data_IF_837837779096
#
_entry.id   IF_837837779096
#
_cell.length_a   1.000
_cell.length_b   1.000
_cell.length_c   1.000
_cell.angle_alpha   90.00
_cell.angle_beta   90.00
_cell.angle_gamma   90.00
#
_symmetry.space_group_name_H-M   'P 1'
#
loop_
_entity.id
_entity.type
_entity.pdbx_description
1 polymer ?
#
# COMPACT_ATOMS: atom_id res chain seq x y z
N UNK A 1 -22.56 6.41 -1.02
CA UNK A 1 -22.05 5.67 0.70
C UNK A 1 -20.53 6.11 0.22
N UNK A 2 -19.63 6.42 0.65
CA UNK A 2 -18.18 6.33 0.94
C UNK A 2 -18.04 5.37 2.19
N UNK A 3 -16.79 4.38 1.70
CA UNK A 3 -16.30 3.53 2.85
C UNK A 3 -15.53 4.30 3.84
N UNK A 4 -16.13 3.52 5.27
CA UNK A 4 -15.29 4.50 6.02
C UNK A 4 -13.44 3.99 6.25
N UNK A 5 -12.90 4.99 5.58
CA UNK A 5 -11.72 4.65 6.35
C UNK A 5 -11.79 4.91 7.22
N UNK A 6 -10.87 3.49 7.84
CA UNK A 6 -10.42 2.74 9.60
C UNK A 6 -9.68 3.88 9.95
N UNK A 7 -9.86 4.71 10.02
CA UNK A 7 -8.25 5.97 10.87
C UNK A 7 -8.50 5.28 12.24
N UNK A 8 -7.74 5.13 13.05
CA UNK A 8 -7.40 4.73 14.20
C UNK A 8 -6.71 5.36 15.34
N UNK A 9 -6.62 5.29 16.66
CA UNK A 9 -6.15 6.55 17.49
C UNK A 9 -5.86 5.26 19.00
N UNK A 10 -4.92 5.51 19.57
CA UNK A 10 -4.52 4.13 21.24
C UNK A 10 -5.88 4.63 22.33
N UNK A 11 -5.48 4.02 23.40
CA UNK A 11 -6.33 4.58 24.56
C UNK A 11 -4.72 5.19 25.74
N UNK A 12 -4.62 5.56 26.69
CA UNK A 12 -3.17 5.83 27.20
C UNK A 12 -3.17 5.07 28.51
N UNK A 13 -4.37 5.11 29.25
CA UNK A 13 -4.78 4.56 30.17
C UNK A 13 -4.20 2.84 30.24
N UNK A 14 -4.63 2.53 28.77
CA UNK A 14 -4.87 0.59 28.67
C UNK A 14 -4.11 -0.05 27.60
N UNK A 15 -3.58 1.34 26.98
CA UNK A 15 -2.63 0.36 25.52
C UNK A 15 -2.73 0.01 24.67
N UNK A 16 -4.63 0.08 24.29
CA UNK A 16 -5.70 -0.88 23.28
C UNK A 16 -5.55 0.76 21.81
N UNK A 17 -6.00 0.43 21.21
CA UNK A 17 -6.53 0.96 19.93
C UNK A 17 -8.14 1.22 19.62
N UNK A 18 -8.57 2.45 19.48
CA UNK A 18 -10.01 3.35 18.76
C UNK A 18 -10.19 3.68 17.50
N UNK A 19 -11.06 3.01 16.99
CA UNK A 19 -11.48 2.78 15.62
C UNK A 19 -12.18 3.95 15.25
N UNK A 20 -12.31 4.72 14.16
CA UNK A 20 -13.09 5.79 13.74
C UNK A 20 -14.30 5.20 13.02
N UNK A 21 -15.25 5.86 13.59
CA UNK A 21 -16.72 5.42 12.73
C UNK A 21 -17.59 6.77 11.70
N UNK A 22 -16.51 7.22 11.40
CA UNK A 22 -16.78 8.49 10.66
C UNK A 22 -17.42 10.00 11.79
N UNK A 23 -17.81 10.01 12.52
CA UNK A 23 -18.09 10.66 13.79
C UNK A 23 -17.52 11.17 15.09
N UNK A 24 -17.12 9.92 15.30
CA UNK A 24 -15.78 9.86 16.62
C UNK A 24 -15.12 8.20 16.57
N UNK A 25 -14.11 8.49 17.47
CA UNK A 25 -13.32 7.13 17.59
C UNK A 25 -13.50 6.13 18.61
N UNK A 26 -13.83 5.04 18.78
CA UNK A 26 -14.58 3.97 19.15
C UNK A 26 -14.28 2.96 19.79
N UNK A 27 -13.91 2.41 20.87
CA UNK A 27 -12.99 1.46 21.63
C UNK A 27 -13.75 0.02 20.88
N UNK A 28 -12.63 -1.21 20.92
CA UNK A 28 -13.28 -2.07 20.29
C UNK A 28 -13.19 -3.08 21.39
N UNK A 29 -14.01 -2.82 22.16
CA UNK A 29 -14.11 -3.44 23.88
C UNK A 29 -15.10 -4.78 23.54
N UNK A 30 -14.76 -5.49 23.85
CA UNK A 30 -15.39 -7.00 24.25
C UNK A 30 -16.82 -7.00 24.94
N UNK A 31 -16.63 -6.00 26.01
CA UNK A 31 -17.40 -5.35 27.50
C UNK A 31 -17.72 -3.97 27.21
N UNK A 32 -18.96 -4.06 26.92
CA UNK A 32 -20.13 -3.09 26.91
C UNK A 32 -19.52 -1.60 27.02
N UNK A 33 -20.30 -0.71 26.19
CA UNK A 33 -20.47 0.21 26.18
C UNK A 33 -20.17 1.51 26.65
N UNK A 34 -18.97 1.64 25.90
CA UNK A 34 -18.30 3.53 26.08
C UNK A 34 -17.11 3.72 25.00
N UNK A 35 -16.86 4.90 24.83
CA UNK A 35 -16.18 5.55 24.12
C UNK A 35 -15.13 6.47 24.21
N UNK A 36 -13.51 6.23 24.10
CA UNK A 36 -12.76 6.79 24.59
C UNK A 36 -11.76 7.02 23.41
N UNK A 37 -10.42 7.89 23.17
CA UNK A 37 -9.76 8.15 22.20
C UNK A 37 -8.20 8.48 22.69
N UNK A 38 -7.12 7.84 21.88
CA UNK A 38 -5.52 8.60 22.56
C UNK A 38 -4.75 8.35 21.15
N UNK A 39 -3.23 8.51 21.79
CA UNK A 39 -2.26 8.22 20.76
C UNK A 39 -1.59 7.40 20.79
N UNK A 40 -1.15 6.08 19.45
CA UNK A 40 -0.40 5.19 19.54
C UNK A 40 1.07 5.23 20.21
N UNK A 41 1.56 4.45 20.76
CA UNK A 41 2.85 4.36 20.99
C UNK A 41 3.53 4.03 19.24
N UNK A 42 4.73 4.84 19.16
CA UNK A 42 5.43 4.39 18.03
C UNK A 42 5.80 3.23 17.29
N UNK A 43 5.91 2.83 18.33
CA UNK A 43 6.08 0.87 18.24
C UNK A 43 4.88 -0.08 17.90
N UNK A 44 3.56 0.41 18.30
CA UNK A 44 2.80 -0.31 17.99
C UNK A 44 1.62 0.27 16.38
N UNK A 45 2.25 1.06 15.83
CA UNK A 45 1.86 2.11 14.66
C UNK A 45 2.89 0.89 13.28
N UNK A 46 2.13 -0.07 12.83
CA UNK A 46 2.40 -0.41 11.77
C UNK A 46 2.13 0.49 10.13
N UNK A 47 1.60 1.30 10.55
CA UNK A 47 1.23 2.60 9.39
C UNK A 47 -0.28 3.07 9.54
N UNK A 48 -0.49 4.11 9.25
CA UNK A 48 -1.99 4.83 8.91
C UNK A 48 -2.40 4.82 7.94
N UNK A 49 -3.70 4.60 8.37
CA UNK A 49 -5.14 4.71 6.96
C UNK A 49 -5.33 6.21 6.96
N UNK A 50 -5.21 6.85 5.38
CA UNK A 50 -5.43 8.18 5.04
C UNK A 50 -6.81 8.03 4.04
N UNK A 51 -7.46 8.95 3.98
CA UNK A 51 -8.44 8.78 2.38
C UNK A 51 -8.14 10.00 1.86
N UNK A 52 -8.15 9.40 0.55
CA UNK A 52 -7.42 10.43 -0.49
C UNK A 52 -8.81 10.70 -1.51
N UNK A 53 -9.06 12.00 -1.79
CA UNK A 53 -10.36 12.03 -2.03
C UNK A 53 -10.12 12.12 -3.68
N UNK A 54 -9.43 11.84 -4.02
CA UNK A 54 -8.82 12.21 -5.40
C UNK A 54 -8.56 10.68 -6.05
N UNK A 55 -8.60 9.42 -5.11
CA UNK A 55 -9.24 8.38 -5.65
C UNK A 55 -10.13 8.01 -4.96
N UNK A 56 -11.01 8.41 -4.29
CA UNK A 56 -12.38 7.64 -3.53
C UNK A 56 -11.98 6.79 -3.15
N UNK A 57 -10.40 6.59 -2.48
CA UNK A 57 -10.15 5.16 -1.39
C UNK A 57 -9.48 5.70 -0.03
N UNK A 58 -9.28 4.16 0.43
CA UNK A 58 -8.55 4.59 1.83
C UNK A 58 -7.72 3.74 1.29
N UNK A 59 -6.45 4.50 1.69
CA UNK A 59 -4.92 3.45 1.49
C UNK A 59 -4.53 3.61 3.09
N UNK A 60 -3.88 2.36 3.36
CA UNK A 60 -3.10 2.41 4.54
C UNK A 60 -1.47 2.84 3.79
N UNK A 61 -0.71 3.68 4.87
CA UNK A 61 0.77 4.19 4.58
C UNK A 61 1.32 3.62 5.40
N UNK A 62 2.16 2.69 5.04
CA UNK A 62 2.79 1.51 6.63
C UNK A 62 4.00 2.83 6.89
N UNK A 63 4.28 2.83 8.35
CA UNK A 63 5.63 3.33 8.70
C UNK A 63 6.87 2.44 8.81
N UNK A 64 7.08 1.29 8.02
CA UNK A 64 7.85 0.78 7.99
C UNK A 64 7.83 0.03 6.14
N UNK A 65 9.23 -0.19 5.33
CA UNK A 65 9.51 -1.22 4.38
C UNK A 65 9.45 -2.21 4.64
N UNK A 66 8.60 -2.67 3.74
CA UNK A 66 9.22 -4.66 3.98
C UNK A 66 9.07 -5.58 2.62
N UNK A 67 9.66 -6.50 2.77
CA UNK A 67 10.23 -7.78 1.65
C UNK A 67 8.39 -7.90 0.79
N UNK A 68 8.19 -8.13 -0.31
CA UNK A 68 6.99 -8.37 -0.82
C UNK A 68 6.23 -9.09 -0.11
N UNK A 69 6.63 -10.55 0.37
CA UNK A 69 5.43 -11.19 0.42
C UNK A 69 5.06 -10.55 2.51
N UNK A 70 5.88 -9.89 2.84
CA UNK A 70 5.52 -9.29 3.90
C UNK A 70 4.84 -8.60 3.77
N UNK A 71 4.66 -7.46 3.28
CA UNK A 71 3.87 -6.37 2.69
C UNK A 71 2.46 -6.75 1.80
N UNK A 72 2.76 -7.45 1.14
CA UNK A 72 1.37 -8.60 0.85
C UNK A 72 0.52 -8.69 2.24
N UNK A 73 1.35 -9.78 2.97
CA UNK A 73 0.59 -10.13 4.06
C UNK A 73 0.09 -9.19 4.85
N UNK A 74 0.54 -8.23 5.15
CA UNK A 74 0.77 -7.13 6.10
C UNK A 74 -0.93 -6.58 5.46
N UNK A 75 -0.83 -6.66 4.58
CA UNK A 75 -1.71 -5.79 4.01
C UNK A 75 -3.60 -6.72 3.83
N UNK A 76 -3.63 -7.86 3.42
CA UNK A 76 -4.47 -9.19 3.73
C UNK A 76 -4.59 -9.20 5.11
N UNK A 77 -3.97 -9.23 6.53
CA UNK A 77 -4.21 -9.61 7.63
C UNK A 77 -4.63 -8.61 8.45
N UNK A 78 -5.20 -7.12 7.39
CA UNK A 78 -5.93 -5.92 7.70
C UNK A 78 -7.06 -5.43 6.80
N UNK A 79 -7.41 -6.67 6.49
CA UNK A 79 -8.44 -6.99 5.55
C UNK A 79 -8.34 -5.92 4.24
N UNK A 80 -6.77 -5.31 3.99
CA UNK A 80 -6.87 -4.62 2.52
C UNK A 80 -6.07 -5.56 1.67
N UNK A 81 -6.38 -4.73 0.75
CA UNK A 81 -5.39 -5.43 -0.83
C UNK A 81 -3.58 -4.40 -0.87
N UNK A 82 -2.62 -5.51 -1.20
CA UNK A 82 -1.66 -4.31 -1.71
C UNK A 82 -2.01 -3.25 -2.84
N UNK A 83 -1.62 -1.99 -2.96
CA UNK A 83 -1.76 -1.22 -4.36
C UNK A 83 -1.65 -2.00 -5.37
N UNK A 84 -2.67 -2.34 -6.69
CA UNK A 84 -1.97 -2.11 -7.63
C UNK A 84 -2.40 -1.29 -8.75
N UNK A 85 -1.44 -1.44 -10.11
CA UNK A 85 -1.75 -0.41 -10.93
C UNK A 85 -2.21 -0.13 -11.62
N UNK A 86 -3.74 -0.43 -11.58
CA UNK A 86 -4.75 -0.41 -12.72
C UNK A 86 -4.58 0.88 -13.09
N UNK A 87 -4.75 2.09 -12.30
CA UNK A 87 -4.47 3.36 -12.74
C UNK A 87 -2.86 3.73 -12.00
N UNK A 88 -1.96 3.92 -13.04
CA UNK A 88 -0.65 3.96 -12.63
C UNK A 88 -0.69 5.65 -12.84
N UNK A 89 -1.07 6.25 -13.13
CA UNK A 89 -1.69 7.76 -12.68
C UNK A 89 -1.40 8.03 -11.78
N UNK A 90 -2.92 8.03 -10.99
CA UNK A 90 -3.20 7.61 -9.39
C UNK A 90 -1.33 7.00 -8.22
N UNK A 91 -1.37 5.78 -9.04
CA UNK A 91 -0.15 5.32 -8.53
C UNK A 91 1.07 6.59 -7.83
N UNK A 92 1.64 6.87 -9.70
CA UNK A 92 2.54 7.77 -9.54
C UNK A 92 2.49 9.36 -8.39
N UNK A 93 1.17 9.76 -8.61
CA UNK A 93 0.47 11.21 -7.71
C UNK A 93 0.92 10.28 -6.00
N UNK A 94 0.33 9.38 -5.91
CA UNK A 94 0.69 8.92 -4.25
C UNK A 94 1.65 8.96 -3.76
N UNK A 95 2.86 8.35 -5.11
CA UNK A 95 4.03 8.35 -4.64
C UNK A 95 4.85 9.61 -4.77
N UNK A 96 4.27 10.54 -5.30
CA UNK A 96 4.92 12.13 -5.52
C UNK A 96 4.92 12.48 -3.79
N UNK A 97 3.09 12.23 -3.73
CA UNK A 97 2.70 13.22 -2.51
C UNK A 97 3.56 12.55 -1.28
N UNK A 98 3.82 11.32 -1.28
CA UNK A 98 4.39 10.41 -0.17
C UNK A 98 5.88 10.50 -0.27
N UNK A 99 6.62 11.11 -0.69
CA UNK A 99 8.31 11.13 -1.63
C UNK A 99 8.64 9.90 -1.59
N UNK A 100 7.85 8.86 -2.15
CA UNK A 100 8.30 7.34 -2.58
C UNK A 100 8.69 7.62 -3.94
N UNK A 101 10.13 6.83 -4.28
CA UNK A 101 10.57 7.00 -5.16
C UNK A 101 10.57 5.47 -6.12
N UNK A 102 10.38 4.40 -5.09
CA UNK A 102 10.23 3.33 -5.55
C UNK A 102 9.13 2.39 -4.25
N UNK A 103 7.98 1.53 -5.01
CA UNK A 103 7.01 0.91 -4.64
C UNK A 103 7.17 -0.40 -5.11
N UNK A 104 6.66 -1.42 -3.97
CA UNK A 104 6.19 -2.39 -4.05
C UNK A 104 4.36 -2.23 -4.43
N UNK A 105 3.57 -2.77 -5.65
CA UNK A 105 2.55 -3.30 -6.15
C UNK A 105 2.02 -4.54 -6.24
N UNK A 106 0.81 -5.03 -6.26
CA UNK A 106 0.21 -5.94 -6.35
C UNK A 106 0.91 -6.40 -7.86
N UNK A 107 1.36 -7.80 -7.52
CA UNK A 107 1.78 -8.60 -8.73
C UNK A 107 1.40 -10.37 -8.48
N UNK A 108 0.82 -10.61 -10.18
CA UNK A 108 0.55 -12.47 -10.28
C UNK A 108 0.80 -12.62 -11.14
N UNK A 109 2.13 -13.92 -10.85
CA UNK A 109 2.68 -14.11 -12.24
C UNK A 109 2.11 -15.07 -12.85
N UNK A 110 1.54 -14.71 -14.29
CA UNK A 110 0.61 -15.66 -14.64
C UNK A 110 1.20 -16.53 -16.45
N UNK A 111 2.73 -16.15 -16.64
CA UNK A 111 3.63 -16.81 -17.33
C UNK A 111 4.93 -16.12 -17.23
N UNK A 112 5.67 -16.59 -18.38
CA UNK A 112 7.11 -16.17 -18.21
C UNK A 112 6.86 -14.66 -18.62
N UNK A 113 7.58 -13.93 -17.52
CA UNK A 113 7.48 -12.40 -17.98
C UNK A 113 6.11 -11.43 -17.51
N UNK A 114 4.74 -12.74 -17.75
CA UNK A 114 3.90 -12.28 -18.06
C UNK A 114 3.19 -11.98 -16.32
N UNK A 115 2.42 -10.69 -15.76
CA UNK A 115 1.90 -10.50 -14.38
C UNK A 115 0.32 -9.91 -15.23
N UNK A 116 -0.48 -10.34 -13.99
CA UNK A 116 -1.54 -9.79 -14.20
C UNK A 116 -1.48 -8.60 -13.03
N UNK A 117 -2.61 -7.41 -13.30
CA UNK A 117 -2.78 -6.62 -11.82
C UNK A 117 -3.98 -7.43 -10.88
N UNK A 118 -4.37 -6.46 -9.82
CA UNK A 118 -5.39 -6.69 -8.91
C UNK A 118 -6.74 -7.15 -9.27
N UNK A 119 -7.01 -6.46 -10.54
CA UNK A 119 -8.56 -6.83 -11.19
C UNK A 119 -8.54 -8.30 -12.18
N UNK A 120 -7.53 -8.67 -11.87
CA UNK A 120 -6.88 -10.31 -13.16
C UNK A 120 -6.75 -10.03 -14.70
N UNK A 121 -6.52 -8.81 -14.83
CA UNK A 121 -5.71 -8.39 -16.13
C UNK A 121 -5.05 -8.03 -16.40
N UNK A 122 -3.88 -8.16 -17.92
CA UNK A 122 -2.54 -8.48 -17.97
C UNK A 122 -1.89 -7.07 -17.87
N UNK A 123 -0.99 -6.88 -17.17
CA UNK A 123 -0.11 -5.57 -17.00
C UNK A 123 0.23 -4.93 -18.26
N UNK A 124 -0.64 -3.78 -19.27
CA UNK A 124 0.01 -3.15 -20.29
C UNK A 124 1.78 -2.93 -20.46
N UNK A 125 1.85 -3.34 -21.65
CA UNK A 125 3.48 -3.19 -22.15
C UNK A 125 3.87 -1.59 -21.61
N UNK A 126 3.28 -0.43 -22.66
CA UNK A 126 2.86 0.73 -22.14
C UNK A 126 3.38 1.16 -20.57
N UNK A 127 3.08 0.13 -19.60
CA UNK A 127 3.57 0.72 -18.28
C UNK A 127 4.64 0.43 -17.89
N UNK A 128 5.39 -0.63 -18.67
CA UNK A 128 6.60 -1.07 -18.07
C UNK A 128 7.75 -0.27 -18.23
N UNK A 129 8.90 -0.13 -17.28
CA UNK A 129 9.98 0.52 -17.98
C UNK A 129 10.60 -0.17 -19.00
N UNK A 130 11.59 0.87 -20.14
CA UNK A 130 12.13 0.26 -21.00
C UNK A 130 13.15 -1.61 -20.98
N UNK A 131 12.05 -2.30 -21.87
CA UNK A 131 13.04 -3.63 -22.06
C UNK A 131 12.51 -4.47 -20.08
N UNK A 132 11.61 -3.74 -19.74
CA UNK A 132 10.80 -4.80 -18.52
C UNK A 132 9.46 -5.75 -18.78
N UNK A 133 9.13 -6.88 -18.75
CA UNK A 133 9.80 -7.30 -17.61
C UNK A 133 11.22 -8.52 -18.06
N UNK A 134 12.38 -8.61 -17.24
CA UNK A 134 13.38 -9.31 -17.76
C UNK A 134 13.93 -10.66 -17.45
N UNK A 135 12.99 -10.97 -15.91
CA UNK A 135 13.11 -11.86 -15.59
C UNK A 135 12.24 -12.63 -14.81
N UNK A 136 11.88 -13.44 -14.52
CA UNK A 136 10.87 -14.00 -13.70
C UNK A 136 10.93 -14.14 -12.02
N UNK A 137 11.04 -12.71 -11.39
CA UNK A 137 11.21 -12.47 -9.99
C UNK A 137 10.43 -12.46 -9.58
N UNK A 138 8.40 -13.10 -10.01
CA UNK A 138 7.20 -12.91 -9.35
C UNK A 138 7.11 -11.90 -8.67
N UNK A 139 7.81 -10.75 -8.26
CA UNK A 139 7.67 -9.85 -8.09
C UNK A 139 7.71 -8.45 -8.26
N UNK A 140 6.31 -7.61 -8.78
CA UNK A 140 6.84 -6.15 -9.35
C UNK A 140 7.06 -4.84 -8.56
N UNK A 141 7.88 -3.79 -9.00
CA UNK A 141 7.40 -2.62 -8.32
C UNK A 141 7.37 -1.33 -8.93
N UNK A 142 7.04 -0.70 -8.66
CA UNK A 142 6.72 1.26 -9.63
C UNK A 142 7.73 1.89 -9.44
N UNK A 143 8.86 2.07 -10.21
CA UNK A 143 10.06 3.06 -10.59
C UNK A 143 9.63 4.46 -10.72
N UNK A 144 9.61 5.52 -9.86
CA UNK A 144 9.74 6.83 -10.39
C UNK A 144 10.83 7.61 -9.74
N UNK A 145 12.04 7.42 -9.59
CA UNK A 145 13.69 7.84 -9.44
C UNK A 145 14.13 8.74 -10.96
N UNK A 146 13.56 10.05 -10.73
CA UNK A 146 14.06 10.80 -12.04
C UNK A 146 15.51 10.94 -12.12
N UNK A 147 16.17 10.36 -10.95
CA UNK A 147 17.99 10.24 -11.48
C UNK A 147 18.14 8.92 -12.07
N UNK A 148 17.30 7.99 -12.33
CA UNK A 148 17.87 6.96 -12.46
C UNK A 148 17.50 6.74 -14.52
N UNK A 149 18.80 6.37 -14.77
CA UNK A 149 19.02 6.70 -16.08
C UNK A 149 18.39 5.13 -17.04
N UNK A 150 18.32 4.09 -16.10
CA UNK A 150 17.54 2.87 -16.72
C UNK A 150 16.23 2.86 -17.29
N UNK A 151 15.46 3.68 -16.64
CA UNK A 151 13.68 3.96 -16.69
C UNK A 151 13.71 5.47 -16.51
N UNK A 152 13.63 5.74 -17.91
CA UNK A 152 13.75 7.06 -18.36
C UNK A 152 12.11 8.07 -18.34
N UNK A 153 10.90 6.78 -18.31
CA UNK A 153 9.73 7.81 -17.33
C UNK A 153 9.21 6.51 -16.94
N UNK A 154 8.57 7.05 -15.84
CA UNK A 154 8.26 6.28 -14.77
C UNK A 154 7.27 4.90 -15.44
N UNK A 155 7.85 4.34 -14.19
CA UNK A 155 6.97 2.74 -15.09
C UNK A 155 7.33 1.06 -13.86
N UNK A 156 6.75 0.42 -14.06
CA UNK A 156 6.91 -1.34 -14.16
C UNK A 156 8.34 -1.68 -14.04
N UNK A 157 8.43 -2.56 -13.30
CA UNK A 157 9.27 -3.69 -13.59
C UNK A 157 9.65 -4.53 -12.35
N UNK A 158 9.98 -5.89 -12.70
CA UNK A 158 10.15 -6.92 -12.25
C UNK A 158 11.20 -7.05 -10.91
N UNK A 159 11.26 -6.96 -10.11
CA UNK A 159 12.25 -6.80 -8.42
C UNK A 159 12.32 -8.06 -7.67
N UNK A 160 13.66 -7.99 -7.32
CA UNK A 160 13.58 -9.30 -6.19
C UNK A 160 12.81 -9.11 -4.66
N UNK A 161 11.81 -10.32 -4.83
CA UNK A 161 10.89 -10.26 -3.83
C UNK A 161 11.36 -9.72 -2.78
N UNK A 162 12.48 -10.41 -2.39
CA UNK A 162 13.51 -10.05 -0.78
C UNK A 162 13.94 -8.60 -0.51
N UNK A 163 13.84 -7.63 -1.46
CA UNK A 163 14.48 -6.61 -1.48
C UNK A 163 13.22 -5.50 -0.60
N UNK A 164 13.34 -4.84 0.65
CA UNK A 164 12.70 -4.52 1.13
C UNK A 164 12.11 -2.66 0.52
N UNK A 165 11.23 -2.23 0.10
CA UNK A 165 10.18 -1.18 -0.38
C UNK A 165 8.87 -0.49 0.37
N UNK A 166 8.93 0.29 -0.02
CA UNK A 166 7.66 0.95 0.20
C UNK A 166 6.70 0.31 -0.37
N UNK A 167 5.56 0.14 0.18
CA UNK A 167 4.23 0.04 -0.29
C UNK A 167 2.95 0.30 0.11
N UNK A 168 1.61 0.05 -0.26
CA UNK A 168 0.30 1.12 0.17
C UNK A 168 -0.59 -0.14 0.15
#
# INVERSE_FOLDING_TARGET
>A
MKPSCQLFRNNANTLECDLYDGRRFKRTSNVHRNQFYQKMSEYCVTGRDEWFREYQTCIWIPSQVYPYEEAKSLCESGTKILLGTKNLSNVLDLMDLLNAKYIHVYSHRTGTKTYDMDDRTLIPSTFLCPGQTREDLDCLGVQNDPQNNWCTSPGLDDIICSHTRQFF
#
